data_IF_525252542900
#
_entry.id   IF_525252542900
#
_cell.length_a   1.000
_cell.length_b   1.000
_cell.length_c   1.000
_cell.angle_alpha   90.00
_cell.angle_beta   90.00
_cell.angle_gamma   90.00
#
_symmetry.space_group_name_H-M   'P 1'
#
loop_
_entity.id
_entity.type
_entity.pdbx_description
1 polymer ?
#
# COMPACT_ATOMS: atom_id res chain seq x y z
N UNK A 1 -6.36 -3.51 -9.60
CA UNK A 1 -6.45 -3.84 -8.55
C UNK A 1 -6.20 -2.45 -7.34
N UNK A 2 -6.89 -2.61 -6.39
CA UNK A 2 -6.35 -2.32 -5.06
C UNK A 2 -4.95 -2.57 -4.34
N UNK A 3 -4.56 -2.35 -3.67
CA UNK A 3 -3.27 -2.63 -2.44
C UNK A 3 -3.88 -3.22 -1.40
N UNK A 4 -5.32 -2.67 -0.59
CA UNK A 4 -5.68 -3.83 0.34
C UNK A 4 -6.60 -4.80 0.18
N UNK A 5 -6.38 -5.76 -1.50
CA UNK A 5 -6.91 -6.74 -1.86
C UNK A 5 -5.80 -7.54 -2.01
N UNK A 6 -4.86 -7.50 -2.02
CA UNK A 6 -3.77 -8.50 -1.70
C UNK A 6 -3.67 -8.94 -0.38
N UNK A 7 -3.21 -10.07 -0.75
CA UNK A 7 -2.77 -11.35 0.82
C UNK A 7 -1.61 -11.21 1.07
N UNK A 8 -0.93 -11.16 2.27
CA UNK A 8 0.23 -11.34 2.62
C UNK A 8 1.22 -11.99 2.05
N UNK A 9 2.45 -11.54 1.55
CA UNK A 9 3.57 -12.48 0.45
C UNK A 9 3.08 -12.04 -1.08
N UNK A 10 1.70 -11.50 -1.33
CA UNK A 10 1.38 -10.86 -2.35
C UNK A 10 2.26 -9.42 -2.95
N UNK A 11 2.53 -9.74 -4.16
CA UNK A 11 3.53 -7.77 -4.49
C UNK A 11 2.04 -7.55 -5.91
N UNK A 12 2.28 -6.18 -5.41
CA UNK A 12 1.95 -5.21 -6.99
C UNK A 12 2.62 -4.25 -7.21
N UNK A 13 2.82 -3.74 -8.49
CA UNK A 13 3.00 -2.08 -8.61
C UNK A 13 2.44 -1.09 -8.87
N UNK A 14 2.89 0.17 -7.52
CA UNK A 14 1.77 0.86 -7.95
C UNK A 14 1.62 1.67 -9.09
N UNK A 15 0.43 2.32 -9.79
CA UNK A 15 0.39 2.56 -10.65
C UNK A 15 -0.27 3.90 -10.47
N UNK A 16 -1.22 3.75 -9.74
CA UNK A 16 -2.24 4.91 -9.45
C UNK A 16 -2.74 5.34 -7.94
N UNK A 17 -3.52 6.54 -7.52
CA UNK A 17 -3.92 6.61 -6.75
C UNK A 17 -5.55 7.08 -6.84
N UNK A 18 -6.44 6.70 -6.12
CA UNK A 18 -7.97 7.46 -6.92
C UNK A 18 -8.45 8.65 -5.82
N UNK A 19 -7.14 8.72 -4.52
CA UNK A 19 -7.84 10.10 -3.73
C UNK A 19 -5.98 11.24 -3.70
N UNK A 20 -6.83 12.28 -4.20
CA UNK A 20 -6.02 13.17 -4.47
C UNK A 20 -4.91 13.69 -2.80
N UNK A 21 -5.55 13.97 -2.02
CA UNK A 21 -4.99 13.89 -0.97
C UNK A 21 -4.43 13.39 -0.26
N UNK A 22 -4.44 12.04 0.29
CA UNK A 22 -4.03 10.86 0.27
C UNK A 22 -2.64 10.79 -0.42
N UNK A 23 -2.79 10.63 -1.54
CA UNK A 23 -1.79 9.93 -2.53
C UNK A 23 -0.74 11.35 -2.20
N UNK A 24 -0.75 12.48 -1.59
CA UNK A 24 0.22 13.28 -1.65
C UNK A 24 0.98 12.85 -0.01
N UNK A 25 0.25 12.25 0.80
CA UNK A 25 0.90 11.62 2.20
C UNK A 25 1.67 10.63 2.05
N UNK A 26 0.82 9.55 1.23
CA UNK A 26 1.40 8.35 0.77
C UNK A 26 2.77 8.46 -0.13
N UNK A 27 3.28 8.83 -1.01
CA UNK A 27 4.09 9.73 -1.55
C UNK A 27 5.05 10.05 -1.09
N UNK A 28 4.88 10.99 -0.12
CA UNK A 28 5.91 11.68 0.97
C UNK A 28 6.76 10.16 1.43
N UNK A 29 5.98 9.15 2.36
CA UNK A 29 5.97 7.93 2.63
C UNK A 29 6.33 6.64 1.60
N UNK A 30 7.09 7.48 0.50
CA UNK A 30 7.67 6.20 -0.83
C UNK A 30 6.78 5.45 -1.11
N UNK A 31 5.54 5.78 -1.18
CA UNK A 31 4.62 4.97 -2.04
C UNK A 31 4.20 6.24 -3.23
N UNK A 32 5.08 5.32 -4.31
CA UNK A 32 5.60 6.41 -5.85
C UNK A 32 4.92 5.03 -6.20
N UNK A 33 4.50 5.80 -7.89
CA UNK A 33 4.30 5.14 -9.10
C UNK A 33 5.15 4.28 -9.35
N UNK A 34 5.45 3.48 -10.11
CA UNK A 34 6.28 2.44 -10.42
C UNK A 34 7.23 1.91 -9.35
N UNK A 35 6.71 1.70 -7.83
CA UNK A 35 7.34 1.23 -7.03
C UNK A 35 7.11 -0.34 -6.87
N UNK A 36 7.83 -1.05 -6.26
CA UNK A 36 6.52 -2.63 -6.05
C UNK A 36 6.90 -2.34 -4.44
N UNK A 37 5.24 -2.69 -4.28
CA UNK A 37 4.83 -3.16 -3.25
C UNK A 37 4.57 -4.11 -2.70
N UNK A 38 5.10 -4.89 -1.60
CA UNK A 38 4.37 -6.31 -1.23
C UNK A 38 3.42 -6.46 0.58
N UNK A 39 2.79 -6.94 0.43
CA UNK A 39 1.85 -6.96 1.77
C UNK A 39 2.96 -7.97 2.22
N UNK A 40 2.92 -7.56 3.97
CA UNK A 40 3.95 -8.63 4.61
C UNK A 40 2.74 -9.29 5.37
N UNK A 41 2.23 -8.91 6.44
CA UNK A 41 1.02 -9.06 7.41
C UNK A 41 -0.20 -8.44 7.83
N UNK A 42 -1.36 -8.75 8.17
CA UNK A 42 -2.18 -8.01 8.67
C UNK A 42 -1.99 -7.57 10.22
N UNK A 43 -2.50 -7.01 10.89
CA UNK A 43 -2.37 -7.08 12.42
C UNK A 43 -3.86 -8.14 12.55
N UNK A 44 -3.90 -8.75 14.02
CA UNK A 44 -4.68 -9.83 14.49
C UNK A 44 -6.44 -9.17 13.88
N UNK A 45 -6.43 -8.04 13.78
CA UNK A 45 -8.38 -7.86 13.49
C UNK A 45 -8.47 -7.31 11.85
N UNK A 46 -7.32 -7.50 11.22
CA UNK A 46 -7.18 -7.08 9.84
C UNK A 46 -6.93 -5.49 9.15
N UNK A 47 -6.96 -5.34 10.55
CA UNK A 47 -6.60 -3.11 10.15
C UNK A 47 -5.62 -2.94 11.34
N UNK A 48 -4.55 -2.20 10.80
CA UNK A 48 -3.42 -1.96 9.86
C UNK A 48 -2.96 -3.08 9.16
N UNK A 49 -2.68 -2.99 8.27
CA UNK A 49 -2.01 -3.61 7.14
C UNK A 49 -0.17 -3.17 6.78
N UNK A 50 0.70 -4.47 7.37
CA UNK A 50 1.84 -3.80 7.09
C UNK A 50 3.05 -4.43 5.89
N UNK A 51 3.34 -3.34 5.11
CA UNK A 51 4.01 -3.52 4.04
C UNK A 51 4.97 -2.84 4.06
N UNK A 52 5.84 -3.84 2.63
CA UNK A 52 7.09 -3.24 2.33
C UNK A 52 7.23 -2.42 1.06
N UNK A 53 7.54 -1.06 1.10
CA UNK A 53 7.97 -0.44 -0.27
C UNK A 53 8.90 1.05 0.02
N UNK A 54 9.55 0.98 -1.20
CA UNK A 54 11.12 1.67 -1.06
C UNK A 54 12.26 0.85 -0.14
N UNK A 55 12.18 -0.14 0.13
CA UNK A 55 13.06 -0.60 0.75
C UNK A 55 12.98 -1.22 2.29
N UNK A 56 11.76 -0.17 2.63
CA UNK A 56 11.35 -0.43 4.33
C UNK A 56 9.94 -0.71 4.36
N UNK A 57 9.37 -1.21 5.57
CA UNK A 57 8.57 -1.81 5.97
C UNK A 57 7.47 -0.45 6.74
N UNK A 58 6.49 -0.09 5.97
CA UNK A 58 5.22 0.94 6.57
C UNK A 58 4.08 0.17 6.82
N UNK A 59 3.22 0.63 7.95
CA UNK A 59 2.10 0.13 8.61
C UNK A 59 1.25 1.26 8.05
N UNK A 60 0.30 1.04 6.92
CA UNK A 60 -0.81 1.08 6.46
C UNK A 60 -2.32 1.26 6.93
N UNK A 61 -3.33 2.11 7.44
CA UNK A 61 -4.76 1.58 7.35
C UNK A 61 -5.49 1.07 6.35
N UNK A 62 -6.03 -0.18 6.37
CA UNK A 62 -6.86 -0.77 5.39
C UNK A 62 -7.47 0.31 4.07
N UNK A 63 -7.54 1.28 4.61
CA UNK A 63 -8.70 2.53 4.12
C UNK A 63 -7.68 3.20 3.13
N UNK A 64 -6.49 3.30 3.92
CA UNK A 64 -5.02 4.08 2.75
C UNK A 64 -5.00 3.51 1.92
N UNK A 65 -4.52 2.15 2.43
CA UNK A 65 -4.26 1.12 1.01
C UNK A 65 -5.18 0.87 0.03
N UNK A 66 -6.59 1.23 0.49
CA UNK A 66 -7.53 1.26 -0.38
C UNK A 66 -7.59 2.18 -1.33
N UNK A 67 -6.23 3.30 -1.10
CA UNK A 67 -6.48 3.99 -2.29
C UNK A 67 -5.69 3.74 -3.19
N UNK A 68 -4.82 3.19 -3.47
CA UNK A 68 -3.66 2.87 -4.02
C UNK A 68 -3.71 1.37 -5.01
N UNK A 69 -4.01 1.80 -6.54
CA UNK A 69 -4.38 1.41 -7.45
C UNK A 69 -2.41 0.37 -7.84
N UNK A 70 -3.13 -0.93 -8.22
CA UNK A 70 -1.57 -1.88 -8.40
C UNK A 70 -2.42 -2.42 -9.42
N UNK A 71 -1.07 -3.07 -10.04
CA UNK A 71 -1.10 -4.03 -11.45
C UNK A 71 -0.46 -5.26 -10.70
#
# INVERSE_FOLDING_TARGET
>A
MKLSQLNPGEQGTIVAFTDLEMSVKLMEMGCLPGEVVEVERFAPLGDPIAIRVAGYQLCLRKSEASVIIIQ
#
